data_IF_987859935440
#
_entry.id   IF_987859935440
#
_cell.length_a   1.000
_cell.length_b   1.000
_cell.length_c   1.000
_cell.angle_alpha   90.00
_cell.angle_beta   90.00
_cell.angle_gamma   90.00
#
_symmetry.space_group_name_H-M   'P 1'
#
loop_
_entity.id
_entity.type
_entity.pdbx_description
1 polymer ?
#
# COMPACT_ATOMS: atom_id res chain seq x y z
N UNK A 1 -16.68 -8.43 3.39
CA UNK A 1 -16.66 -6.92 3.56
C UNK A 1 -15.32 -5.84 4.19
N UNK A 2 -14.92 -6.39 5.16
CA UNK A 2 -13.65 -5.71 6.17
C UNK A 2 -12.53 -5.80 4.97
N UNK A 3 -12.49 -7.15 4.31
CA UNK A 3 -10.99 -7.71 4.18
C UNK A 3 -10.81 -6.41 2.61
N UNK A 4 -11.98 -6.80 1.95
CA UNK A 4 -12.40 -5.70 0.63
C UNK A 4 -12.31 -4.49 0.51
N UNK A 5 -12.95 -3.83 1.65
CA UNK A 5 -12.09 -2.57 2.01
C UNK A 5 -10.82 -1.88 2.18
N UNK A 6 -10.22 -3.04 3.05
CA UNK A 6 -8.66 -3.20 3.17
C UNK A 6 -7.92 -3.04 1.90
N UNK A 7 -8.52 -4.60 0.84
CA UNK A 7 -7.78 -4.29 -0.53
C UNK A 7 -8.08 -2.85 -1.06
N UNK A 8 -9.28 -2.53 -0.94
CA UNK A 8 -9.63 -1.11 -2.44
C UNK A 8 -8.60 -0.16 -1.61
N UNK A 9 -8.47 0.45 -0.24
CA UNK A 9 -7.67 1.28 0.05
C UNK A 9 -6.29 0.95 0.64
N UNK A 10 -5.49 -0.29 0.75
CA UNK A 10 -4.15 -0.56 1.30
C UNK A 10 -3.61 -0.59 -0.33
N UNK A 11 -4.34 -1.50 -1.25
CA UNK A 11 -3.23 -1.42 -2.66
C UNK A 11 -2.53 -0.51 -3.30
N UNK A 12 -1.67 -0.30 -3.41
CA UNK A 12 -0.88 1.19 -3.67
C UNK A 12 -0.60 1.82 -3.39
N UNK A 13 -0.64 1.90 -1.65
CA UNK A 13 -0.57 2.96 -1.29
C UNK A 13 1.15 3.30 -0.71
N UNK A 14 1.44 2.79 -0.78
CA UNK A 14 2.92 2.65 -1.02
C UNK A 14 4.07 3.53 -1.96
N UNK A 15 3.47 2.73 -3.39
CA UNK A 15 3.36 3.31 -4.29
C UNK A 15 2.87 4.84 -5.15
N UNK A 16 1.65 4.96 -4.47
CA UNK A 16 1.29 5.99 -4.72
C UNK A 16 1.85 7.34 -4.65
N UNK A 17 3.04 7.54 -3.46
CA UNK A 17 4.02 8.33 -2.99
C UNK A 17 4.73 8.64 -5.09
N UNK A 18 5.34 7.81 -5.28
CA UNK A 18 5.93 7.72 -6.71
C UNK A 18 5.04 8.23 -8.19
N UNK A 19 4.45 8.11 -7.86
CA UNK A 19 3.11 8.05 -8.97
C UNK A 19 2.76 9.34 -8.99
N UNK A 20 2.47 10.56 -8.08
CA UNK A 20 2.11 11.65 -8.09
C UNK A 20 1.70 12.44 -9.23
N UNK A 21 2.18 12.50 -10.43
CA UNK A 21 1.22 12.67 -11.72
C UNK A 21 0.07 11.91 -12.20
N UNK A 22 0.22 10.43 -11.95
CA UNK A 22 -0.90 9.67 -12.07
C UNK A 22 -2.18 9.88 -12.45
N UNK A 23 -2.62 10.73 -10.94
CA UNK A 23 -4.00 10.78 -10.40
C UNK A 23 -4.79 11.06 -11.09
N UNK A 24 -4.68 12.21 -12.02
CA UNK A 24 -5.75 12.88 -12.88
C UNK A 24 -5.95 11.90 -14.13
N UNK A 25 -5.20 10.66 -14.05
CA UNK A 25 -5.55 9.41 -15.32
C UNK A 25 -7.05 8.62 -14.56
N UNK A 26 -7.26 8.46 -13.37
CA UNK A 26 -7.81 7.92 -12.91
C UNK A 26 -9.38 8.12 -13.02
N UNK A 27 -10.07 7.54 -12.82
CA UNK A 27 -11.62 7.45 -13.10
C UNK A 27 -12.04 7.47 -11.81
N UNK A 28 -13.41 7.94 -11.74
CA UNK A 28 -13.84 8.66 -10.24
C UNK A 28 -14.00 7.90 -9.32
N UNK A 29 -14.13 6.32 -9.19
CA UNK A 29 -14.42 5.76 -7.90
C UNK A 29 -12.92 5.65 -7.43
N UNK A 30 -11.72 5.45 -8.27
CA UNK A 30 -10.39 5.16 -8.06
C UNK A 30 -9.66 6.31 -7.42
N UNK A 31 -10.37 7.76 -8.14
CA UNK A 31 -9.79 9.08 -7.32
C UNK A 31 -10.48 9.07 -6.03
N UNK A 32 -11.86 8.40 -5.81
CA UNK A 32 -12.27 7.95 -4.30
C UNK A 32 -11.60 7.54 -3.47
N UNK A 33 -11.72 6.54 -3.67
CA UNK A 33 -10.50 5.19 -2.96
C UNK A 33 -9.16 5.95 -2.36
N UNK A 34 -8.74 6.49 -3.27
CA UNK A 34 -7.03 7.06 -3.08
C UNK A 34 -7.70 8.20 -1.94
N UNK A 35 -8.50 9.29 -2.12
CA UNK A 35 -8.39 9.94 -1.10
C UNK A 35 -9.39 9.31 0.17
N UNK A 36 -10.20 8.49 0.03
CA UNK A 36 -10.31 7.44 1.38
C UNK A 36 -9.24 7.00 1.98
N UNK A 37 -8.16 6.16 1.39
CA UNK A 37 -7.01 5.86 1.81
C UNK A 37 -5.97 7.11 2.71
N UNK A 38 -5.95 8.19 1.74
CA UNK A 38 -4.96 9.80 2.55
C UNK A 38 -5.80 9.38 3.86
N UNK A 39 -6.75 9.86 3.89
CA UNK A 39 -7.68 10.19 5.13
C UNK A 39 -7.60 9.30 6.17
N UNK A 40 -8.00 7.77 5.75
CA UNK A 40 -7.18 6.53 6.61
C UNK A 40 -5.75 6.98 6.86
N UNK A 41 -4.87 6.66 6.40
CA UNK A 41 -3.44 7.13 6.42
C UNK A 41 -3.31 8.11 7.95
N UNK A 42 -3.59 10.12 7.69
CA UNK A 42 -3.83 10.50 8.22
C UNK A 42 -4.18 10.44 9.74
N UNK A 43 -5.60 9.67 9.45
CA UNK A 43 -5.81 9.25 10.84
C UNK A 43 -5.08 8.38 11.55
N UNK A 44 -4.88 7.74 11.26
CA UNK A 44 -3.55 6.49 11.71
C UNK A 44 -2.51 7.44 12.12
N UNK A 45 -1.85 7.62 11.16
CA UNK A 45 -0.76 8.85 11.43
C UNK A 45 -0.73 9.78 13.02
N UNK A 46 -1.97 10.47 12.86
CA UNK A 46 -2.33 11.33 14.14
C UNK A 46 -3.09 10.86 15.62
N UNK A 47 -2.98 9.05 15.29
CA UNK A 47 -3.81 8.44 16.54
C UNK A 47 -2.58 7.23 16.86
N UNK A 48 -1.48 7.32 15.80
CA UNK A 48 -0.54 6.03 16.49
C UNK A 48 0.98 6.97 16.68
N UNK A 49 0.75 6.54 18.12
CA UNK A 49 2.26 7.23 19.30
C UNK A 49 3.45 7.09 18.16
N UNK A 50 4.45 6.47 19.27
CA UNK A 50 5.54 5.91 19.05
C UNK A 50 5.79 4.34 19.40
N UNK A 51 4.17 4.01 19.60
CA UNK A 51 4.02 2.24 19.33
C UNK A 51 3.77 2.05 18.52
N UNK A 52 4.49 0.59 17.33
CA UNK A 52 4.73 0.42 16.11
C UNK A 52 3.13 -0.85 16.56
N UNK A 53 3.06 -1.66 17.23
CA UNK A 53 2.19 -2.45 17.70
C UNK A 53 0.71 -2.24 17.33
N UNK A 54 0.23 -0.54 17.77
CA UNK A 54 -0.72 0.04 17.29
C UNK A 54 -1.08 0.35 15.73
N UNK A 55 -0.33 0.72 15.02
CA UNK A 55 -0.38 0.35 14.02
C UNK A 55 -1.05 -0.23 12.91
N UNK A 56 -1.23 -1.64 13.19
CA UNK A 56 -2.54 -2.59 12.71
C UNK A 56 -3.50 -2.53 12.90
N UNK A 57 -3.92 -2.83 14.19
CA UNK A 57 -5.39 -2.04 14.95
C UNK A 57 -5.68 -1.02 14.61
N UNK A 58 -4.92 0.14 14.38
CA UNK A 58 -5.52 1.53 14.27
C UNK A 58 -5.72 1.47 12.58
N UNK A 59 -5.56 0.52 11.91
CA UNK A 59 -5.84 0.86 10.13
C UNK A 59 -6.89 0.38 10.53
N UNK A 60 -7.05 -0.77 10.58
CA UNK A 60 -8.21 -1.79 10.84
C UNK A 60 -9.70 -1.11 11.99
N UNK A 61 -9.24 -0.14 12.51
CA UNK A 61 -9.97 0.73 13.28
C UNK A 61 -10.82 2.44 12.33
N UNK A 62 -9.70 2.34 11.65
CA UNK A 62 -9.87 3.71 10.55
C UNK A 62 -10.06 2.84 9.37
N UNK A 63 -10.31 2.44 8.66
CA UNK A 63 -10.66 1.29 7.79
C UNK A 63 -12.65 1.24 8.02
N UNK A 64 -12.87 0.45 9.39
CA UNK A 64 -14.50 0.15 9.49
C UNK A 64 -14.53 1.19 9.63
N UNK A 65 -14.15 2.89 10.13
CA UNK A 65 -14.61 4.11 10.75
C UNK A 65 -14.95 4.62 8.90
N UNK A 66 -14.29 4.00 8.14
CA UNK A 66 -14.65 4.31 6.50
C UNK A 66 -15.54 3.44 5.74
N UNK A 67 -15.71 2.80 6.04
CA UNK A 67 -16.25 1.37 6.03
C UNK A 67 -17.46 1.85 4.87
N UNK A 68 -18.51 2.63 5.13
CA UNK A 68 -19.41 3.23 4.46
C UNK A 68 -19.59 3.83 2.95
N UNK A 69 -18.22 4.79 3.48
CA UNK A 69 -17.83 5.25 1.98
C UNK A 69 -17.04 4.69 0.87
N UNK A 70 -16.29 3.51 1.78
CA UNK A 70 -15.68 2.62 0.86
C UNK A 70 -16.44 1.94 -0.01
N UNK A 71 -17.79 1.46 1.02
CA UNK A 71 -18.54 0.73 0.07
C UNK A 71 -19.03 0.84 -0.66
N UNK A 72 -19.88 2.04 -0.67
CA UNK A 72 -20.56 3.02 -2.33
C UNK A 72 -19.33 3.17 -3.07
N UNK A 73 -18.00 3.56 -3.04
CA UNK A 73 -17.13 3.60 -4.21
C UNK A 73 -17.23 2.33 -4.86
N UNK A 74 -16.81 1.26 -4.12
CA UNK A 74 -16.47 -0.12 -4.31
C UNK A 74 -18.30 -0.54 -5.44
N UNK A 75 -19.17 -0.08 -4.68
CA UNK A 75 -20.31 -0.68 -5.26
C UNK A 75 -20.77 0.08 -6.79
N UNK A 76 -19.96 1.67 -6.85
CA UNK A 76 -19.87 2.62 -8.41
C UNK A 76 -19.23 0.95 -9.46
N UNK A 77 -18.19 0.90 -8.79
CA UNK A 77 -17.25 0.40 -9.53
C UNK A 77 -17.73 -1.24 -10.12
N UNK A 78 -18.46 -1.62 -8.93
CA UNK A 78 -19.41 -3.10 -9.76
C UNK A 78 -20.27 -2.63 -10.91
N UNK A 79 -21.12 -1.25 -10.35
CA UNK A 79 -22.17 -0.81 -11.38
C UNK A 79 -21.26 -0.33 -12.88
N UNK A 80 -19.90 -0.20 -12.76
CA UNK A 80 -19.70 -0.21 -14.60
C UNK A 80 -18.58 -1.57 -14.79
N UNK A 81 -19.55 -2.38 -14.14
CA UNK A 81 -18.79 -4.19 -14.78
C UNK A 81 -17.67 -4.42 -14.23
N UNK A 82 -16.75 -3.77 -13.13
CA UNK A 82 -15.87 -4.28 -12.43
C UNK A 82 -15.73 -5.29 -11.52
N UNK A 83 -15.08 -6.13 -11.27
CA UNK A 83 -14.82 -6.77 -10.02
C UNK A 83 -13.71 -5.78 -8.91
N UNK A 84 -14.19 -5.17 -7.97
CA UNK A 84 -13.17 -4.28 -7.37
C UNK A 84 -12.27 -5.03 -6.52
N UNK A 85 -12.06 -5.87 -6.43
CA UNK A 85 -10.65 -7.03 -5.77
C UNK A 85 -9.69 -7.05 -6.83
N UNK A 86 -10.02 -7.76 -8.23
CA UNK A 86 -9.22 -7.66 -9.23
C UNK A 86 -8.82 -6.55 -9.87
N UNK A 87 -9.97 -5.27 -10.09
CA UNK A 87 -9.43 -4.13 -10.81
C UNK A 87 -7.91 -3.38 -9.88
N UNK A 88 -8.55 -3.69 -8.57
CA UNK A 88 -7.52 -2.74 -7.93
C UNK A 88 -6.10 -3.95 -8.02
N UNK A 89 -5.85 -5.01 -7.95
CA UNK A 89 -4.98 -6.09 -8.07
C UNK A 89 -4.35 -5.76 -9.98
N UNK A 90 -5.06 -5.79 -10.35
CA UNK A 90 -4.42 -5.55 -11.85
C UNK A 90 -3.61 -4.00 -12.17
N UNK A 91 -4.32 -2.90 -11.57
CA UNK A 91 -3.86 -1.48 -11.28
C UNK A 91 -2.71 -1.38 -10.54
N UNK A 92 -2.55 -1.76 -9.02
CA UNK A 92 -1.41 -1.97 -7.95
C UNK A 92 -0.31 -2.70 -8.97
N UNK A 93 -0.52 -4.26 -9.68
CA UNK A 93 0.76 -4.70 -10.28
C UNK A 93 0.95 -4.23 -11.46
N UNK A 94 0.51 -3.03 -12.44
CA UNK A 94 0.74 -2.30 -13.29
C UNK A 94 2.06 -0.68 -12.44
N UNK A 95 1.74 -0.44 -11.58
CA UNK A 95 1.72 0.98 -10.93
C UNK A 95 3.05 0.12 -10.10
N UNK A 96 3.23 -0.99 -9.32
CA UNK A 96 4.58 -1.53 -8.69
C UNK A 96 5.30 -1.96 -9.87
N UNK A 97 5.28 -2.51 -11.11
CA UNK A 97 6.47 -2.38 -12.36
C UNK A 97 6.14 -1.47 -12.81
N UNK A 98 5.65 0.05 -12.91
CA UNK A 98 6.38 0.86 -12.74
C UNK A 98 7.67 1.78 -12.46
N UNK A 99 6.83 1.59 -10.83
CA UNK A 99 8.03 2.06 -9.85
C UNK A 99 8.99 1.24 -9.68
N UNK A 100 9.24 -0.11 -9.88
CA UNK A 100 10.50 -0.95 -10.08
C UNK A 100 11.39 -1.16 -11.45
N UNK A 101 11.06 -0.29 -12.29
CA UNK A 101 11.97 0.11 -13.15
C UNK A 101 13.31 0.95 -12.54
N UNK A 102 12.94 1.63 -11.21
CA UNK A 102 13.79 2.84 -10.74
C UNK A 102 14.24 3.88 -11.46
N UNK A 103 13.74 3.82 -12.65
CA UNK A 103 13.91 5.09 -13.35
C UNK A 103 13.01 6.41 -13.26
N UNK A 104 11.91 6.85 -12.13
CA UNK A 104 11.22 7.50 -11.57
C UNK A 104 12.34 8.44 -11.35
N UNK A 105 12.03 9.91 -11.58
CA UNK A 105 12.67 10.97 -11.24
C UNK A 105 12.47 11.51 -9.94
N UNK A 106 13.06 11.72 -9.11
CA UNK A 106 13.20 11.92 -7.50
C UNK A 106 13.71 13.39 -7.16
N UNK A 107 13.86 14.23 -7.85
CA UNK A 107 14.25 15.80 -8.26
C UNK A 107 15.77 15.46 -7.54
N UNK A 108 16.52 16.76 -8.46
CA UNK A 108 17.63 17.33 -7.85
C UNK A 108 18.30 16.81 -9.43
N UNK A 109 17.81 16.06 -10.06
CA UNK A 109 18.41 15.61 -11.28
C UNK A 109 18.56 13.97 -11.28
N UNK A 110 18.27 13.36 -10.14
CA UNK A 110 18.37 12.01 -9.58
C UNK A 110 17.20 11.26 -9.62
N UNK A 111 17.55 9.71 -9.99
CA UNK A 111 16.11 8.85 -10.11
C UNK A 111 16.44 7.78 -8.85
N UNK A 112 15.46 6.96 -8.68
CA UNK A 112 14.97 6.02 -7.58
C UNK A 112 16.33 4.85 -7.60
N UNK A 113 16.42 4.65 -8.76
CA UNK A 113 17.95 3.78 -8.66
C UNK A 113 19.01 4.41 -8.44
N UNK A 114 19.44 5.74 -8.23
CA UNK A 114 20.55 6.78 -7.64
C UNK A 114 20.33 6.53 -6.44
N UNK A 115 19.03 6.74 -5.88
CA UNK A 115 18.81 6.88 -4.21
C UNK A 115 19.25 5.35 -3.35
N UNK A 116 18.97 4.23 -4.57
CA UNK A 116 18.52 3.14 -3.64
C UNK A 116 20.48 2.87 -4.22
N UNK A 117 20.95 3.04 -4.66
CA UNK A 117 22.30 2.24 -5.19
C UNK A 117 23.66 3.24 -4.56
N UNK A 118 23.36 4.83 -4.68
CA UNK A 118 24.10 5.55 -3.89
C UNK A 118 24.47 5.75 -2.51
N UNK A 119 23.07 5.67 -2.28
CA UNK A 119 22.30 5.79 -0.75
C UNK A 119 22.94 4.25 0.40
N UNK A 120 23.69 4.87 1.47
CA UNK A 120 23.94 3.34 2.18
C UNK A 120 22.68 3.45 3.14
N UNK A 121 21.80 4.02 2.76
CA UNK A 121 20.24 4.22 4.21
C UNK A 121 19.47 2.67 4.26
N UNK A 122 19.82 1.94 4.90
CA UNK A 122 19.27 0.69 5.19
C UNK A 122 17.54 1.06 5.39
N UNK A 123 17.42 2.11 5.81
CA UNK A 123 15.40 2.27 5.79
C UNK A 123 15.02 1.97 3.98
N UNK A 124 16.10 3.19 3.04
CA UNK A 124 15.42 3.03 1.73
C UNK A 124 15.82 0.93 1.22
N UNK A 125 16.77 0.79 1.71
CA UNK A 125 16.83 -0.72 1.03
C UNK A 125 15.99 -1.35 1.79
N UNK A 126 15.29 -1.45 3.41
CA UNK A 126 14.26 -2.14 2.99
C UNK A 126 12.98 -1.61 2.60
N UNK A 127 12.41 -0.49 2.85
CA UNK A 127 11.50 0.11 2.04
C UNK A 127 11.28 -0.70 0.39
N UNK A 128 12.64 -0.86 -0.47
CA UNK A 128 12.90 -1.63 -1.61
C UNK A 128 12.39 -2.88 -1.48
N UNK A 129 13.40 -3.67 -0.69
CA UNK A 129 12.83 -5.07 -0.33
C UNK A 129 11.15 -5.31 -0.28
N UNK A 130 10.92 -4.55 0.88
CA UNK A 130 9.54 -4.65 0.62
C UNK A 130 8.50 -4.50 -0.32
N UNK A 131 9.08 -3.31 -1.63
CA UNK A 131 8.17 -3.20 -2.50
C UNK A 131 8.43 -4.65 -3.59
N UNK A 132 9.66 -5.35 -3.66
CA UNK A 132 9.78 -6.54 -4.68
C UNK A 132 9.25 -7.58 -3.52
N UNK A 133 8.50 -7.75 -2.52
CA UNK A 133 8.03 -8.57 -1.96
C UNK A 133 6.25 -8.57 -2.08
N UNK A 134 6.09 -7.10 -1.97
CA UNK A 134 4.77 -6.88 -2.23
C UNK A 134 4.69 -7.46 -4.08
N UNK A 135 4.99 -6.67 -4.88
CA UNK A 135 5.13 -6.73 -6.53
C UNK A 135 5.05 -8.30 -6.78
N UNK A 136 6.01 -8.86 -6.14
CA UNK A 136 6.03 -10.65 -6.67
C UNK A 136 4.38 -11.65 -5.96
N UNK A 137 4.10 -11.61 -5.01
CA UNK A 137 3.01 -11.36 -4.15
C UNK A 137 1.93 -10.78 -4.97
N UNK A 138 1.70 -10.12 -5.61
CA UNK A 138 0.48 -8.96 -6.02
C UNK A 138 0.43 -9.72 -7.60
N UNK A 139 1.67 -10.31 -8.03
CA UNK A 139 1.52 -11.06 -9.13
C UNK A 139 1.04 -12.24 -9.32
N UNK A 140 1.33 -12.59 -8.43
CA UNK A 140 1.10 -14.64 -8.02
C UNK A 140 -0.43 -14.41 -7.89
N UNK A 141 -1.13 -13.56 -6.92
CA UNK A 141 -2.22 -13.46 -6.75
C UNK A 141 -3.00 -13.21 -8.13
N UNK A 142 -2.56 -12.14 -8.90
CA UNK A 142 -3.66 -11.45 -10.13
C UNK A 142 -4.05 -13.05 -11.03
N UNK A 143 -2.47 -13.65 -11.10
CA UNK A 143 -2.78 -14.51 -12.24
C UNK A 143 -3.87 -16.22 -11.36
N UNK A 144 -4.19 -15.59 -10.31
CA UNK A 144 -5.14 -17.13 -9.64
C UNK A 144 -6.46 -16.42 -9.37
N UNK A 145 -6.55 -14.82 -9.82
CA UNK A 145 -7.61 -14.24 -9.44
C UNK A 145 -8.33 -13.83 -11.15
N UNK A 146 -9.25 -15.12 -11.92
CA UNK A 146 -9.03 -14.42 -12.76
C UNK A 146 -10.74 -14.06 -13.20
N UNK A 147 -12.13 -14.40 -12.74
CA UNK A 147 -13.19 -13.44 -12.91
C UNK A 147 -13.96 -12.80 -11.20
N UNK A 148 -12.68 -13.18 -10.24
CA UNK A 148 -12.80 -13.46 -8.97
C UNK A 148 -11.49 -13.98 -8.44
N UNK A 149 -11.31 -13.10 -7.54
CA UNK A 149 -10.22 -13.94 -6.05
C UNK A 149 -11.12 -14.82 -5.70
N UNK A 150 -10.24 -15.94 -5.61
CA UNK A 150 -10.66 -17.12 -4.48
C UNK A 150 -10.16 -16.86 -3.44
N UNK A 151 -11.30 -17.44 -2.18
CA UNK A 151 -11.33 -17.07 -0.85
C UNK A 151 -9.49 -17.17 -0.58
N UNK A 152 -8.75 -18.17 -0.66
CA UNK A 152 -7.43 -17.48 0.03
C UNK A 152 -6.82 -16.76 -0.67
N UNK A 153 -6.66 -16.56 -1.82
CA UNK A 153 -6.36 -15.47 -2.67
C UNK A 153 -6.55 -13.71 -2.03
N UNK A 154 -7.78 -13.71 -2.02
CA UNK A 154 -8.58 -12.65 -1.01
C UNK A 154 -8.15 -12.48 -0.19
N UNK A 155 -7.98 -13.39 0.97
CA UNK A 155 -7.41 -13.35 2.30
C UNK A 155 -5.71 -12.99 2.96
N UNK A 156 -5.45 -13.74 1.69
CA UNK A 156 -3.74 -13.57 1.58
C UNK A 156 -3.54 -11.47 0.79
N UNK A 157 -4.46 -11.31 0.28
CA UNK A 157 -4.42 -10.25 -0.83
C UNK A 157 -4.59 -8.66 0.59
N UNK A 158 -5.83 -9.13 1.49
CA UNK A 158 -6.35 -8.49 2.45
C UNK A 158 -4.85 -8.14 3.90
N UNK A 159 -4.52 -9.40 3.87
CA UNK A 159 -3.29 -9.33 4.82
C UNK A 159 -1.99 -8.39 3.76
N UNK A 160 -1.89 -8.31 2.73
CA UNK A 160 -0.57 -7.79 1.58
C UNK A 160 -1.14 -6.06 2.22
N UNK A 161 -2.36 -5.81 1.89
CA UNK A 161 -2.57 -4.00 1.63
C UNK A 161 -2.82 -3.88 2.95
N UNK A 162 -3.04 -4.50 4.03
CA UNK A 162 -2.86 -4.19 5.51
C UNK A 162 -1.20 -3.78 5.72
N UNK A 163 -0.10 -4.70 5.40
CA UNK A 163 1.21 -4.75 5.43
C UNK A 163 1.65 -3.28 4.76
N UNK A 164 1.15 -3.39 3.33
CA UNK A 164 1.18 -2.29 2.65
C UNK A 164 0.92 -0.39 3.68
N UNK A 165 -0.43 -0.64 4.28
CA UNK A 165 -0.42 0.52 4.84
C UNK A 165 0.03 0.53 6.12
N UNK A 166 0.75 -0.47 6.64
CA UNK A 166 1.83 -0.40 7.92
C UNK A 166 3.26 0.35 7.19
N UNK A 167 3.58 0.08 6.47
CA UNK A 167 4.74 0.23 5.73
C UNK A 167 4.93 1.96 5.24
N UNK A 168 3.42 1.97 5.02
CA UNK A 168 3.77 3.61 4.68
C UNK A 168 3.61 4.52 6.29
N UNK A 169 3.25 3.92 6.74
CA UNK A 169 2.80 4.50 7.97
C UNK A 169 4.11 4.83 9.20
N UNK A 170 4.95 3.64 9.10
CA UNK A 170 5.87 3.38 9.86
C UNK A 170 7.21 4.37 8.85
N UNK A 171 7.24 4.66 7.80
CA UNK A 171 7.78 5.27 6.25
C UNK A 171 7.17 7.03 6.93
N UNK A 172 6.46 7.13 7.66
CA UNK A 172 5.80 8.63 7.71
C UNK A 172 6.27 8.65 8.97
N UNK A 173 6.01 7.77 9.79
CA UNK A 173 6.26 8.40 10.98
C UNK A 173 7.63 8.47 11.55
N UNK A 174 9.23 7.70 10.72
CA UNK A 174 9.73 8.23 10.65
C UNK A 174 10.35 9.60 10.58
N UNK A 175 9.70 9.89 9.28
CA UNK A 175 9.83 11.26 8.46
C UNK A 175 9.22 12.35 9.23
N UNK A 176 8.58 12.13 10.29
CA UNK A 176 8.30 12.62 11.25
C UNK A 176 8.77 13.38 12.34
N UNK A 177 9.74 11.99 12.52
CA UNK A 177 10.59 12.06 13.53
C UNK A 177 10.30 11.98 14.82
N UNK A 178 8.79 11.00 14.95
CA UNK A 178 8.28 10.29 15.53
C UNK A 178 8.96 8.67 16.33
N UNK A 179 9.47 8.03 15.50
CA UNK A 179 10.05 7.04 15.62
C UNK A 179 11.52 7.45 14.80
N UNK A 180 12.55 6.72 15.78
CA UNK A 180 13.90 6.51 15.15
C UNK A 180 14.21 5.74 14.01
N UNK A 181 15.26 5.74 13.16
CA UNK A 181 15.66 5.17 12.23
C UNK A 181 15.74 3.66 12.65
N UNK A 182 16.16 3.44 13.79
CA UNK A 182 16.54 1.73 14.11
C UNK A 182 14.96 0.80 14.79
N UNK A 183 14.61 1.93 15.35
CA UNK A 183 13.24 1.24 15.34
C UNK A 183 12.15 0.70 13.89
N UNK A 184 12.12 1.65 12.99
CA UNK A 184 11.91 1.90 11.81
C UNK A 184 12.38 0.64 11.02
N UNK A 185 14.02 0.10 10.88
CA UNK A 185 14.25 -0.88 10.29
C UNK A 185 13.71 -2.09 10.89
N UNK A 186 13.93 -2.14 12.28
CA UNK A 186 12.74 -3.02 13.00
C UNK A 186 11.77 -3.09 12.51
N UNK A 187 10.78 -2.49 12.53
CA UNK A 187 9.69 -2.88 12.24
C UNK A 187 9.45 -3.07 11.04
N UNK A 188 10.44 -3.02 9.77
CA UNK A 188 10.09 -3.04 8.46
C UNK A 188 10.78 -4.26 8.06
N UNK A 189 11.63 -4.56 8.77
CA UNK A 189 11.84 -5.82 9.21
C UNK A 189 11.15 -7.51 8.85
N UNK A 190 10.51 -6.98 10.21
CA UNK A 190 9.06 -7.92 10.72
C UNK A 190 7.75 -7.72 9.38
N UNK A 191 7.55 -6.91 8.80
CA UNK A 191 6.80 -6.62 7.52
C UNK A 191 7.40 -7.47 6.69
N UNK A 192 8.72 -7.47 6.03
CA UNK A 192 9.43 -7.91 4.81
C UNK A 192 9.00 -9.82 5.69
N UNK A 193 9.67 -10.06 6.73
CA UNK A 193 8.81 -11.57 6.89
C UNK A 193 7.61 -11.66 7.34
N UNK A 194 6.51 -10.93 7.18
CA UNK A 194 5.52 -11.64 7.29
C UNK A 194 4.67 -11.83 5.81
N UNK A 195 5.44 -10.51 5.30
CA UNK A 195 4.93 -10.92 3.69
C UNK A 195 5.41 -12.16 3.09
N UNK A 196 6.57 -12.40 3.13
CA UNK A 196 7.15 -13.81 2.68
C UNK A 196 7.12 -15.23 3.32
N UNK A 197 6.52 -14.92 4.90
CA UNK A 197 6.57 -16.05 5.23
C UNK A 197 5.49 -16.58 6.17
N UNK A 198 4.40 -15.10 6.11
CA UNK A 198 3.44 -15.23 6.85
C UNK A 198 2.03 -15.96 6.72
#
# INVERSE_FOLDING_TARGET
MVGEAAVAVGLGAFVEEYLTQRVNELIQPYRRLQVLRRRILQEVEEKTGEDIAEIIPNIATAIRRYATEIEEALAELRRLGADPMKASLESVVEEYAEVLRLDIPVGGGKTLEDLLYESQDEVLDKLHEIMMALYMEYVEINETCDRGCPPEAAQKLEKLATLELATYVIYKLLHRQKIDKKTAVVALNEIVDEILFG
#
